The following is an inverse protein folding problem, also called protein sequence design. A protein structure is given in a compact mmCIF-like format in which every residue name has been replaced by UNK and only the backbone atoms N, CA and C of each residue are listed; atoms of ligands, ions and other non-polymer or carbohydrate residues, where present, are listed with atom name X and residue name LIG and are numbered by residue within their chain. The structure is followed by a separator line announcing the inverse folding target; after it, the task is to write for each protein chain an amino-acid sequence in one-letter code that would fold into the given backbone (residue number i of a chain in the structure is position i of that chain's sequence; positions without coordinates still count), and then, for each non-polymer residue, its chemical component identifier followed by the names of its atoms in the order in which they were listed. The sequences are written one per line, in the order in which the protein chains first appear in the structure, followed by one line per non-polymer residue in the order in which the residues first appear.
data_IF_715732023501
#
_entry.id   IF_715732023501
#
_cell.length_a   1.000
_cell.length_b   1.000
_cell.length_c   1.000
_cell.angle_alpha   90.00
_cell.angle_beta   90.00
_cell.angle_gamma   90.00
#
_symmetry.space_group_name_H-M   'P 1'
#
loop_
_entity.id
_entity.type
_entity.pdbx_description
1 polymer ?
#
# COMPACT_ATOMS: atom_id res chain seq x y z
N UNK A 1 19.04 -5.50 0.03
CA UNK A 1 17.40 -5.43 0.12
C UNK A 1 16.92 -6.50 -0.59
N UNK A 2 15.72 -7.31 0.39
CA UNK A 2 15.18 -8.47 -0.34
C UNK A 2 14.33 -7.80 -2.02
N UNK A 3 14.16 -8.71 -2.71
CA UNK A 3 13.31 -8.47 -3.84
C UNK A 3 11.96 -8.67 -3.95
N UNK A 4 11.42 -7.64 -4.17
CA UNK A 4 9.86 -7.78 -4.02
C UNK A 4 9.74 -8.29 -5.59
N UNK A 5 8.42 -9.66 -5.46
CA UNK A 5 7.96 -10.04 -6.13
C UNK A 5 6.76 -9.58 -6.73
N UNK A 6 6.18 -8.89 -7.69
CA UNK A 6 5.52 -9.03 -7.88
C UNK A 6 4.56 -9.63 -8.48
N UNK A 7 2.93 -10.36 -8.31
CA UNK A 7 2.23 -10.64 -8.49
C UNK A 7 0.91 -10.14 -9.07
N UNK A 8 0.11 -10.68 -9.85
CA UNK A 8 -1.05 -10.11 -10.92
C UNK A 8 -2.34 -10.73 -9.41
N UNK A 9 -2.75 -10.00 -9.39
CA UNK A 9 -3.94 -10.18 -8.20
C UNK A 9 -5.47 -10.52 -9.34
N UNK A 10 -6.46 -11.54 -8.79
CA UNK A 10 -7.71 -11.55 -9.35
C UNK A 10 -8.26 -10.07 -9.51
N UNK A 11 -9.05 -10.09 -10.48
CA UNK A 11 -10.15 -8.82 -10.24
C UNK A 11 -11.20 -9.14 -9.32
N UNK A 12 -10.58 -7.57 -8.98
CA UNK A 12 -11.49 -7.60 -7.53
C UNK A 12 -12.05 -6.08 -7.43
N UNK A 13 -13.10 -5.79 -6.61
CA UNK A 13 -13.63 -4.13 -6.49
C UNK A 13 -12.62 -2.95 -5.76
N UNK A 14 -11.48 -3.76 -5.02
CA UNK A 14 -10.56 -2.69 -4.24
C UNK A 14 -9.75 -2.38 -4.83
N UNK A 15 -9.81 -2.49 -6.50
CA UNK A 15 -8.32 -1.86 -6.91
C UNK A 15 -6.77 -2.62 -7.21
N UNK A 16 -6.70 -3.21 -6.67
CA UNK A 16 -5.74 -4.25 -6.39
C UNK A 16 -5.67 -5.08 -7.45
N UNK A 17 -4.56 -4.59 -8.38
CA UNK A 17 -3.90 -5.22 -9.91
C UNK A 17 -2.90 -6.38 -9.20
N UNK A 18 -1.70 -5.88 -8.42
CA UNK A 18 -0.46 -6.66 -8.14
C UNK A 18 -0.68 -6.65 -6.58
N UNK A 19 -0.04 -7.50 -6.08
CA UNK A 19 0.41 -7.79 -5.04
C UNK A 19 2.02 -7.73 -4.63
N UNK A 20 2.76 -7.36 -4.01
CA UNK A 20 4.08 -7.21 -3.81
C UNK A 20 4.65 -8.14 -2.69
N UNK A 21 5.32 -9.20 -2.68
CA UNK A 21 6.14 -10.11 -1.83
C UNK A 21 7.46 -10.27 -1.35
N UNK A 22 7.55 -10.38 -0.32
CA UNK A 22 9.32 -10.68 0.20
C UNK A 22 8.72 -11.84 1.15
N UNK A 23 9.06 -13.02 0.56
CA UNK A 23 9.21 -14.67 0.69
C UNK A 23 7.41 -14.57 1.05
N UNK A 24 7.04 -14.90 2.14
CA UNK A 24 5.66 -15.19 2.10
C UNK A 24 5.13 -13.76 2.73
N UNK A 25 5.80 -12.82 2.99
CA UNK A 25 4.69 -11.52 3.46
C UNK A 25 4.69 -10.72 2.22
N UNK A 26 3.19 -9.71 2.50
CA UNK A 26 2.88 -9.14 1.46
C UNK A 26 3.41 -7.75 1.80
N UNK A 27 4.48 -7.02 1.25
CA UNK A 27 5.27 -5.45 1.01
C UNK A 27 4.38 -4.48 0.78
N UNK A 28 3.43 -5.14 -0.41
CA UNK A 28 3.04 -3.96 -1.03
C UNK A 28 1.56 -4.25 -2.06
N UNK A 29 1.24 -3.47 -2.71
CA UNK A 29 0.08 -3.11 -3.77
C UNK A 29 0.37 -2.66 -4.61
N UNK A 30 0.04 -3.02 -5.69
CA UNK A 30 -0.19 -1.87 -6.97
C UNK A 30 1.59 -1.35 -7.39
N UNK A 31 2.56 -1.27 -6.65
CA UNK A 31 4.44 -0.85 -6.59
C UNK A 31 4.19 0.43 -5.71
N UNK A 32 3.02 0.34 -4.85
CA UNK A 32 3.22 0.74 -3.41
C UNK A 32 3.65 0.05 -2.34
N UNK A 33 4.45 0.26 -1.83
CA UNK A 33 5.22 -0.29 -0.57
C UNK A 33 5.13 0.59 0.75
N UNK A 34 5.54 0.06 2.40
CA UNK A 34 5.66 0.26 3.16
C UNK A 34 6.71 1.97 3.21
N UNK A 35 6.75 2.00 3.39
CA UNK A 35 7.55 3.63 3.53
C UNK A 35 7.50 4.85 2.33
N UNK A 36 6.93 4.32 1.06
CA UNK A 36 6.56 5.73 0.12
C UNK A 36 5.74 6.08 0.71
N UNK A 37 5.97 7.48 -0.17
CA UNK A 37 4.92 8.54 -0.07
C UNK A 37 3.80 8.67 -0.78
N UNK A 38 2.30 8.32 -0.64
CA UNK A 38 1.60 8.81 -1.56
C UNK A 38 0.90 9.99 -1.01
N UNK A 39 -0.30 10.47 -2.19
CA UNK A 39 -1.16 11.15 -2.10
C UNK A 39 -2.53 10.80 -2.06
N UNK A 40 -3.44 11.20 -1.24
CA UNK A 40 -4.97 11.13 -0.93
C UNK A 40 -5.55 12.63 -0.40
N UNK A 41 -6.61 12.68 -1.29
CA UNK A 41 -7.26 13.84 -0.72
C UNK A 41 -6.84 15.24 -0.53
N UNK A 42 -5.61 15.11 -1.77
CA UNK A 42 -4.74 16.42 -2.27
C UNK A 42 -3.85 16.19 -1.05
N UNK A 43 -4.24 15.25 0.23
CA UNK A 43 -2.90 15.46 1.62
C UNK A 43 -1.89 14.31 0.87
N UNK A 44 -0.22 14.75 1.58
CA UNK A 44 0.69 13.80 1.58
C UNK A 44 0.60 12.73 2.74
N UNK A 45 0.80 11.51 2.41
CA UNK A 45 1.40 10.67 3.65
C UNK A 45 2.07 9.51 3.62
N UNK A 46 2.45 9.00 4.29
CA UNK A 46 3.60 7.70 4.20
C UNK A 46 2.83 6.40 4.49
N UNK A 47 2.79 5.57 3.70
CA UNK A 47 2.38 4.21 3.58
C UNK A 47 3.78 3.37 4.35
N UNK A 48 2.56 2.95 5.72
CA UNK A 48 2.95 2.02 6.93
C UNK A 48 2.62 1.06 7.14
N UNK A 49 1.75 0.58 6.59
CA UNK A 49 1.31 -1.09 6.67
C UNK A 49 0.28 -1.40 5.12
N UNK A 50 0.20 -2.73 4.85
CA UNK A 50 -0.12 -3.20 3.76
C UNK A 50 -0.86 -3.77 4.73
N UNK A 51 -2.51 -4.28 3.99
CA UNK A 51 -3.30 -5.58 4.41
C UNK A 51 -3.31 -6.92 3.81
N UNK A 52 -3.07 -7.45 4.52
CA UNK A 52 -4.02 -9.18 3.57
C UNK A 52 -5.41 -9.15 3.02
N UNK A 53 -5.96 -7.93 3.58
CA UNK A 53 -7.66 -7.94 2.81
C UNK A 53 -7.68 -6.64 2.11
N UNK A 54 -5.77 -6.31 1.15
CA UNK A 54 -5.86 -5.23 0.10
C UNK A 54 -6.42 -4.05 0.09
N UNK A 55 -6.14 -3.03 1.52
CA UNK A 55 -5.89 -1.89 1.96
C UNK A 55 -4.28 -1.57 2.76
N UNK A 56 -4.24 -0.59 2.49
CA UNK A 56 -3.30 0.50 2.70
C UNK A 56 -3.27 1.57 4.02
N UNK A 57 -2.59 1.61 5.16
CA UNK A 57 -2.42 2.20 6.18
C UNK A 57 -1.95 3.10 5.74
N UNK A 58 -2.01 4.69 6.15
CA UNK A 58 -1.69 6.33 5.64
C UNK A 58 -1.00 6.40 6.92
N UNK A 59 -0.15 7.31 6.98
CA UNK A 59 -0.10 8.35 8.27
C UNK A 59 0.26 9.49 7.72
N UNK A 60 -0.07 10.45 8.61
CA UNK A 60 0.60 12.09 8.07
C UNK A 60 2.21 11.75 7.94
N UNK A 61 3.20 11.81 7.34
CA UNK A 61 4.49 12.19 7.09
C UNK A 61 4.97 12.33 8.69
N UNK A 62 6.04 11.68 9.27
CA UNK A 62 6.44 11.96 10.35
C UNK A 62 5.71 11.85 12.04
N UNK A 63 4.82 11.00 11.50
CA UNK A 63 3.52 10.84 12.74
C UNK A 63 3.25 8.95 12.80
N UNK A 64 3.32 8.80 13.54
CA UNK A 64 2.40 7.44 14.40
C UNK A 64 1.54 7.74 14.90
N UNK A 65 0.71 6.50 15.38
CA UNK A 65 0.43 6.02 14.67
C UNK A 65 -0.65 6.00 13.64
N UNK A 66 -0.77 4.90 12.13
CA UNK A 66 -2.04 5.42 10.79
C UNK A 66 -3.13 6.09 11.42
N UNK A 67 -3.13 6.98 10.60
CA UNK A 67 -5.07 7.91 10.64
C UNK A 67 -5.90 7.67 9.87
N UNK A 68 -4.86 6.78 8.77
CA UNK A 68 -6.17 6.48 7.71
C UNK A 68 -5.93 5.09 6.72
N UNK A 69 -6.88 4.76 6.79
CA UNK A 69 -6.85 3.13 5.82
C UNK A 69 -8.14 3.70 4.79
N UNK A 70 -6.67 3.11 3.56
CA UNK A 70 -7.71 2.95 2.24
C UNK A 70 -7.36 2.41 1.23
N UNK A 71 -7.81 1.83 -0.07
CA UNK A 71 -7.60 1.52 -1.30
C UNK A 71 -6.36 1.72 -1.81
N UNK A 72 -5.77 0.87 -2.78
CA UNK A 72 -4.94 1.01 -3.51
C UNK A 72 -5.09 1.54 -4.62
N UNK A 73 -6.77 1.70 -5.17
CA UNK A 73 -7.18 2.75 -5.94
C UNK A 73 -7.35 4.17 -5.73
N UNK A 74 -7.62 4.83 -4.46
CA UNK A 74 -8.04 5.56 -3.53
C UNK A 74 -6.43 6.49 -3.37
N UNK A 75 -5.60 6.16 -3.68
CA UNK A 75 -4.05 6.91 -3.53
C UNK A 75 -3.28 7.27 -4.78
N UNK A 76 -1.96 7.99 -5.17
CA UNK A 76 -1.10 7.97 -6.14
C UNK A 76 -0.07 8.12 -5.66
N UNK A 77 0.97 7.32 -6.23
CA UNK A 77 2.25 7.53 -5.91
C UNK A 77 2.78 9.03 -6.41
#
# INVERSE_FOLDING_TARGET
MSEVLWETAAVNRLGVKRIGFVGSVIVGLNGIVKGDEVKCNEKQYTVVMTSRLGHIGLSETGKLPYTLTVYPNEVTK
#
